data_IF_252249817230
#
_entry.id   IF_252249817230
#
_cell.length_a   1.000
_cell.length_b   1.000
_cell.length_c   1.000
_cell.angle_alpha   90.00
_cell.angle_beta   90.00
_cell.angle_gamma   90.00
#
_symmetry.space_group_name_H-M   'P 1'
#
loop_
_entity.id
_entity.type
_entity.pdbx_description
1 polymer ?
#
# COMPACT_ATOMS: atom_id res chain seq x y z
N UNK A 1 5.67 -15.60 14.18
CA UNK A 1 6.22 -14.24 13.45
C UNK A 1 5.12 -13.76 11.96
N UNK A 2 4.67 -12.69 11.97
CA UNK A 2 3.72 -12.29 10.45
C UNK A 2 4.84 -12.21 9.63
N UNK A 3 4.91 -12.57 8.28
CA UNK A 3 4.95 -12.67 6.91
C UNK A 3 4.29 -11.59 6.40
N UNK A 4 5.33 -11.03 5.28
CA UNK A 4 4.97 -9.84 4.62
C UNK A 4 3.49 -10.48 3.76
N UNK A 5 3.76 -11.39 3.40
CA UNK A 5 2.59 -12.44 2.41
C UNK A 5 1.42 -11.96 3.20
N UNK A 6 1.41 -12.86 4.86
CA UNK A 6 0.43 -12.84 5.49
C UNK A 6 -0.30 -11.50 5.57
N UNK A 7 0.75 -10.46 5.83
CA UNK A 7 -0.10 -9.05 6.13
C UNK A 7 -0.73 -8.77 5.17
N UNK A 8 0.03 -8.81 4.13
CA UNK A 8 -0.81 -8.46 2.50
C UNK A 8 -2.32 -9.18 2.28
N UNK A 9 -2.35 -10.38 2.71
CA UNK A 9 -3.48 -10.92 2.25
C UNK A 9 -4.40 -10.30 3.68
N UNK A 10 -4.13 -10.26 4.58
CA UNK A 10 -5.30 -9.76 5.52
C UNK A 10 -5.99 -8.27 5.02
N UNK A 11 -4.33 -6.87 4.59
CA UNK A 11 -5.19 -6.13 4.16
C UNK A 11 -5.62 -5.97 3.33
N UNK A 12 -6.00 -6.90 2.43
CA UNK A 12 -6.29 -6.91 1.12
C UNK A 12 -7.55 -7.39 1.62
N UNK A 13 -7.90 -8.34 2.42
CA UNK A 13 -9.52 -9.03 2.81
C UNK A 13 -9.91 -7.90 3.56
N UNK A 14 -9.18 -7.15 4.56
CA UNK A 14 -9.98 -5.93 5.21
C UNK A 14 -10.41 -4.41 4.10
N UNK A 15 -9.48 -4.15 3.10
CA UNK A 15 -9.83 -3.78 1.91
C UNK A 15 -10.92 -3.89 1.13
N UNK A 16 -11.18 -4.86 0.87
CA UNK A 16 -12.27 -5.89 0.51
C UNK A 16 -13.69 -5.79 0.86
N UNK A 17 -13.60 -5.38 2.15
CA UNK A 17 -14.10 -5.46 3.66
C UNK A 17 -14.87 -4.18 3.37
N UNK A 18 -14.26 -3.28 3.45
CA UNK A 18 -14.22 -1.77 3.28
C UNK A 18 -13.83 -1.07 4.68
N UNK A 19 -13.15 -1.83 5.91
CA UNK A 19 -12.61 -1.57 6.57
C UNK A 19 -11.04 -0.91 6.29
N UNK A 20 -11.15 0.14 5.95
CA UNK A 20 -10.16 0.83 5.69
C UNK A 20 -8.68 0.89 6.39
N UNK A 21 -9.49 0.98 8.00
CA UNK A 21 -8.39 1.72 8.90
C UNK A 21 -7.55 0.49 9.04
N UNK A 22 -8.69 -0.98 9.32
CA UNK A 22 -7.83 -2.25 9.62
C UNK A 22 -7.19 -2.30 8.26
N UNK A 23 -7.22 -2.26 7.45
CA UNK A 23 -6.49 -2.66 5.46
C UNK A 23 -4.82 -1.64 5.94
N UNK A 24 -5.25 -0.72 6.18
CA UNK A 24 -4.03 0.70 6.36
C UNK A 24 -2.89 0.33 7.44
N UNK A 25 -3.47 -0.16 8.61
CA UNK A 25 -2.52 -0.81 9.54
C UNK A 25 -1.82 -2.08 9.20
N UNK A 26 -2.32 -2.89 8.35
CA UNK A 26 -1.44 -4.34 8.04
C UNK A 26 -0.57 -3.58 6.84
N UNK A 27 -1.28 -2.65 6.03
CA UNK A 27 -0.10 -2.00 5.22
C UNK A 27 1.03 -2.00 5.72
N UNK A 28 0.92 -1.21 6.78
CA UNK A 28 1.77 -0.09 7.25
C UNK A 28 2.55 -0.97 7.65
N UNK A 29 2.13 -2.63 8.42
CA UNK A 29 3.15 -3.28 9.08
C UNK A 29 4.27 -3.36 8.29
N UNK A 30 3.12 -3.97 6.73
CA UNK A 30 4.20 -4.59 5.74
C UNK A 30 5.21 -3.85 5.51
N UNK A 31 4.91 -2.65 5.32
CA UNK A 31 6.22 -1.50 4.60
C UNK A 31 7.09 -1.71 5.49
N UNK A 32 7.12 -1.50 7.16
CA UNK A 32 7.68 -1.33 7.89
C UNK A 32 9.07 -2.63 8.10
N UNK A 33 8.44 -3.88 7.74
CA UNK A 33 9.17 -4.80 6.90
C UNK A 33 10.20 -4.81 5.78
N UNK A 34 9.41 -4.36 4.77
CA UNK A 34 9.96 -3.92 3.35
C UNK A 34 9.60 -2.89 2.77
N UNK A 35 10.68 -1.85 2.91
CA UNK A 35 10.08 -0.26 2.44
C UNK A 35 10.55 -0.07 0.55
N UNK A 36 11.17 -1.17 0.36
CA UNK A 36 11.25 -1.18 -0.99
C UNK A 36 9.90 -1.88 -1.88
N UNK A 37 9.14 -2.45 -1.28
CA UNK A 37 8.07 -3.31 -2.07
C UNK A 37 7.43 -1.80 -3.04
N UNK A 38 7.69 -2.02 -3.99
CA UNK A 38 6.34 -0.62 -4.76
C UNK A 38 5.12 -1.25 -4.42
N UNK A 39 4.97 -2.40 -4.40
CA UNK A 39 3.20 -2.79 -4.69
C UNK A 39 2.47 -2.23 -3.25
N UNK A 40 3.72 -2.42 -2.02
CA UNK A 40 2.87 -2.22 -0.68
C UNK A 40 3.03 -0.68 -0.52
N UNK A 41 3.39 0.58 -1.24
CA UNK A 41 3.11 1.67 -1.34
C UNK A 41 1.77 1.87 -2.02
N UNK A 42 1.51 1.31 -3.21
CA UNK A 42 0.45 1.37 -4.00
C UNK A 42 -0.44 1.01 -2.95
N UNK A 43 -1.04 -0.06 -2.63
CA UNK A 43 -1.92 -0.72 -1.72
C UNK A 43 -1.86 0.53 -0.49
N UNK A 44 -1.31 0.92 0.26
CA UNK A 44 -1.18 1.77 1.31
C UNK A 44 -2.16 3.05 0.29
N UNK A 45 -1.18 3.59 -0.68
CA UNK A 45 -2.16 4.85 -1.54
C UNK A 45 -3.98 4.26 -1.65
N UNK A 46 -4.12 3.33 -2.01
CA UNK A 46 -5.59 2.60 -2.49
C UNK A 46 -6.48 3.33 -1.46
N UNK A 47 -5.88 2.41 -0.28
CA UNK A 47 -6.35 2.69 1.01
C UNK A 47 -6.58 4.31 1.50
N UNK A 48 -6.06 4.90 1.49
CA UNK A 48 -5.74 5.98 1.91
C UNK A 48 -6.92 7.51 0.96
N UNK A 49 -6.70 6.74 -0.73
CA UNK A 49 -7.83 7.15 -1.47
C UNK A 49 -8.88 7.12 -1.24
N UNK A 50 -9.37 5.29 -0.53
CA UNK A 50 -10.97 5.00 0.12
C UNK A 50 -11.14 5.84 1.27
N UNK A 51 -10.28 5.96 1.92
CA UNK A 51 -10.06 7.21 3.36
C UNK A 51 -10.51 8.71 2.80
N UNK A 52 -10.48 8.74 1.85
CA UNK A 52 -10.29 10.32 1.70
C UNK A 52 -9.54 10.91 1.77
N UNK A 53 -8.19 10.53 2.06
CA UNK A 53 -7.22 11.09 2.41
C UNK A 53 -5.81 11.63 0.85
N UNK A 54 -6.20 12.15 0.03
CA UNK A 54 -5.76 12.25 -1.18
C UNK A 54 -4.25 12.69 -0.99
N UNK A 55 -3.92 13.70 -0.59
CA UNK A 55 -2.62 14.19 -0.47
C UNK A 55 -1.65 13.08 -0.09
N UNK A 56 -2.06 12.35 1.18
CA UNK A 56 -1.55 10.83 1.56
C UNK A 56 -1.00 9.70 0.35
N UNK A 57 -2.64 9.60 -0.32
CA UNK A 57 -2.35 8.56 -1.40
C UNK A 57 -1.71 9.30 -2.15
N UNK A 58 -1.58 10.61 -2.82
CA UNK A 58 -0.64 10.77 -3.84
C UNK A 58 0.73 10.57 -3.73
N UNK A 59 1.21 11.01 -1.95
CA UNK A 59 2.77 10.71 -1.96
C UNK A 59 3.10 9.28 -1.94
N UNK A 60 2.23 8.15 -1.13
CA UNK A 60 2.34 6.69 -1.24
C UNK A 60 2.27 6.18 -2.99
N UNK A 61 1.59 6.78 -4.11
CA UNK A 61 1.78 6.41 -5.15
C UNK A 61 3.40 6.89 -5.88
N UNK A 62 3.70 8.36 -5.39
CA UNK A 62 4.64 8.92 -5.95
C UNK A 62 5.84 8.19 -5.58
N UNK A 63 6.03 7.72 -3.88
CA UNK A 63 6.95 6.94 -3.31
C UNK A 63 6.98 5.04 -4.34
N UNK A 64 5.68 4.70 -4.34
CA UNK A 64 6.05 3.28 -4.94
C UNK A 64 6.82 3.77 -7.16
N UNK A 65 6.24 4.67 -7.48
CA UNK A 65 6.90 4.88 -9.12
C UNK A 65 8.71 5.27 -8.68
N UNK A 66 9.13 5.88 -7.47
CA UNK A 66 10.01 6.02 -7.15
C UNK A 66 11.24 4.80 -6.76
N UNK A 67 10.38 3.82 -6.28
CA UNK A 67 11.28 2.51 -6.25
C UNK A 67 11.30 1.86 -7.19
N UNK A 68 9.95 1.76 -7.65
CA UNK A 68 10.00 1.08 -9.64
C UNK A 68 9.42 2.25 -10.68
N UNK A 69 10.48 2.40 -11.15
CA UNK A 69 9.32 3.32 -12.25
C UNK A 69 9.43 2.69 -13.76
N UNK A 70 9.11 1.35 -13.37
CA UNK A 70 8.88 0.42 -14.88
C UNK A 70 8.06 1.25 -15.68
N UNK A 71 7.11 1.89 -15.36
CA UNK A 71 5.94 2.57 -16.09
C UNK A 71 6.18 3.61 -16.54
N UNK A 72 6.92 4.04 -15.65
CA UNK A 72 7.31 5.55 -16.70
C UNK A 72 8.18 4.98 -18.22
N UNK A 73 8.53 3.77 -18.18
CA UNK A 73 9.23 2.80 -19.34
C UNK A 73 8.42 2.79 -20.18
N UNK A 74 7.10 2.48 -19.91
CA UNK A 74 6.60 1.82 -21.17
C UNK A 74 6.09 2.65 -22.00
N UNK A 75 6.27 4.29 -21.71
CA UNK A 75 5.68 4.92 -22.95
C UNK A 75 6.52 5.49 -23.76
#
# INVERSE_FOLDING_TARGET
MESISRLIILGKEQLDCGNYDNALNFFEQAISLDQKDPDLWNLKGIVLRSLGRYDEAISCFNKSLSIDPRDKNTS
#
